data_IF_352293808450
#
_entry.id   IF_352293808450
#
_cell.length_a   1.000
_cell.length_b   1.000
_cell.length_c   1.000
_cell.angle_alpha   90.00
_cell.angle_beta   90.00
_cell.angle_gamma   90.00
#
_symmetry.space_group_name_H-M   'P 1'
#
loop_
_entity.id
_entity.type
_entity.pdbx_description
1 polymer ?
#
# COMPACT_ATOMS: atom_id res chain seq x y z
N UNK A 1 -9.14 21.05 7.36
CA UNK A 1 -7.87 20.61 6.62
C UNK A 1 -8.35 20.46 4.90
N UNK A 2 -7.82 20.94 3.98
CA UNK A 2 -8.44 20.68 2.25
C UNK A 2 -8.26 19.60 2.26
N UNK A 3 -9.41 18.59 2.18
CA UNK A 3 -8.85 17.28 2.23
C UNK A 3 -8.77 16.56 0.79
N UNK A 4 -9.12 17.63 -0.15
CA UNK A 4 -8.70 17.38 -1.84
C UNK A 4 -7.37 17.27 -2.60
N UNK A 5 -6.42 17.53 -1.52
CA UNK A 5 -4.81 17.92 -2.02
C UNK A 5 -3.72 17.02 -1.68
N UNK A 6 -4.18 16.09 -1.59
CA UNK A 6 -3.24 14.68 -1.33
C UNK A 6 -2.22 14.45 -2.48
N UNK A 7 -2.16 15.16 -2.87
CA UNK A 7 -1.15 15.10 -4.18
C UNK A 7 -0.13 15.82 -3.99
N UNK A 8 -0.35 17.31 -3.89
CA UNK A 8 1.11 18.29 -3.33
C UNK A 8 0.78 17.95 -1.47
N UNK A 9 0.10 16.99 -0.64
CA UNK A 9 0.77 16.86 0.23
C UNK A 9 1.76 15.28 0.53
N UNK A 10 1.39 14.77 -0.26
CA UNK A 10 2.83 13.71 -1.00
C UNK A 10 3.88 14.30 -1.34
N UNK A 11 3.80 14.89 -3.07
CA UNK A 11 4.78 15.46 -3.24
C UNK A 11 5.95 16.71 -2.43
N UNK A 12 4.96 17.09 -1.46
CA UNK A 12 5.82 18.23 -0.03
C UNK A 12 6.51 17.57 0.46
N UNK A 13 5.99 16.10 1.14
CA UNK A 13 6.68 15.33 1.63
C UNK A 13 7.90 14.79 0.93
N UNK A 14 7.55 14.25 0.29
CA UNK A 14 8.43 13.17 -1.12
C UNK A 14 9.49 14.20 -1.13
N UNK A 15 10.03 15.47 -1.37
CA UNK A 15 10.54 16.67 -1.76
C UNK A 15 11.15 17.00 -0.13
N UNK A 16 11.06 16.47 0.86
CA UNK A 16 12.05 17.48 1.89
C UNK A 16 13.27 16.75 2.49
N UNK A 17 13.75 17.46 2.52
CA UNK A 17 15.45 17.10 2.65
C UNK A 17 15.65 16.41 3.77
N UNK A 18 14.60 16.53 5.45
CA UNK A 18 14.34 16.07 6.44
C UNK A 18 13.85 14.29 6.65
N UNK A 19 12.84 14.05 5.60
CA UNK A 19 12.47 12.85 5.33
C UNK A 19 13.16 11.89 4.54
N UNK A 20 12.68 10.41 4.59
CA UNK A 20 13.18 9.47 4.13
C UNK A 20 12.28 8.67 3.21
N UNK A 21 12.72 9.53 2.13
CA UNK A 21 11.75 8.79 0.61
C UNK A 21 12.35 7.31 0.15
N UNK A 22 11.83 6.56 -0.45
CA UNK A 22 11.53 5.39 -1.04
C UNK A 22 10.76 4.67 -2.20
N UNK A 23 11.69 4.33 -3.28
CA UNK A 23 11.04 4.03 -4.36
C UNK A 23 11.41 3.02 -4.89
N UNK A 24 10.43 1.91 -5.21
CA UNK A 24 10.84 0.34 -5.51
C UNK A 24 10.44 0.50 -6.96
N UNK A 25 11.53 0.08 -7.88
CA UNK A 25 11.68 -0.38 -9.22
C UNK A 25 9.86 -1.08 -9.71
N UNK A 26 9.29 -0.35 -10.44
CA UNK A 26 7.84 -1.41 -11.05
C UNK A 26 8.17 -2.24 -11.25
N UNK A 27 7.22 -2.99 -10.41
CA UNK A 27 7.32 -4.54 -11.03
C UNK A 27 6.26 -5.35 -11.91
N UNK A 28 6.96 -6.04 -12.84
CA UNK A 28 6.75 -6.38 -13.64
C UNK A 28 6.00 -7.85 -13.02
N UNK A 29 4.24 -8.14 -12.75
CA UNK A 29 3.57 -8.62 -12.29
C UNK A 29 3.74 -10.02 -13.33
N UNK A 30 3.23 -10.04 -14.41
CA UNK A 30 3.24 -11.10 -15.12
C UNK A 30 4.64 -11.76 -15.53
N UNK A 31 6.08 -10.87 -15.55
CA UNK A 31 7.09 -11.38 -15.72
C UNK A 31 7.01 -12.58 -14.52
N UNK A 32 7.21 -11.53 -13.19
CA UNK A 32 7.27 -12.44 -12.17
C UNK A 32 6.87 -13.58 -11.65
N UNK A 33 5.35 -13.75 -12.28
CA UNK A 33 4.43 -14.89 -12.03
C UNK A 33 4.86 -16.21 -13.54
N UNK A 34 5.15 -15.87 -14.39
CA UNK A 34 6.40 -16.89 -15.32
C UNK A 34 7.49 -17.44 -14.71
N UNK A 35 8.19 -16.33 -14.26
CA UNK A 35 9.94 -16.29 -13.34
C UNK A 35 9.35 -17.61 -12.30
N UNK A 36 8.45 -17.02 -10.90
CA UNK A 36 8.63 -17.33 -9.93
C UNK A 36 7.69 -18.81 -9.36
N UNK A 37 6.85 -19.18 -10.67
CA UNK A 37 5.44 -19.74 -10.21
C UNK A 37 5.19 -20.93 -10.99
N UNK A 38 4.69 -21.94 -10.29
CA UNK A 38 4.12 -22.69 -11.24
C UNK A 38 2.78 -22.63 -11.51
N UNK A 39 2.23 -23.67 -12.42
CA UNK A 39 0.71 -23.64 -12.49
C UNK A 39 -0.11 -22.47 -13.00
N UNK A 40 1.09 -21.27 -13.90
CA UNK A 40 0.40 -19.90 -14.10
C UNK A 40 0.08 -20.25 -15.38
N UNK A 41 -0.24 -21.16 -16.34
CA UNK A 41 0.18 -21.58 -17.53
C UNK A 41 -1.59 -21.24 -17.83
N UNK A 42 -1.65 -19.91 -19.04
CA UNK A 42 -2.81 -19.07 -19.19
C UNK A 42 -3.86 -18.15 -18.01
N UNK A 43 -2.61 -17.92 -17.06
CA UNK A 43 -2.87 -16.73 -15.58
C UNK A 43 -2.15 -15.28 -16.62
N UNK A 44 -2.77 -14.51 -16.92
CA UNK A 44 -2.19 -13.29 -17.17
C UNK A 44 -2.90 -11.89 -16.20
N UNK A 45 -2.01 -11.23 -15.57
CA UNK A 45 -2.96 -10.14 -14.63
C UNK A 45 -3.09 -8.82 -15.67
N UNK A 46 -4.34 -8.65 -15.78
CA UNK A 46 -4.18 -7.26 -16.63
C UNK A 46 -3.83 -5.79 -16.26
N UNK A 47 -3.74 -4.60 -15.91
CA UNK A 47 -3.51 -3.76 -15.34
C UNK A 47 -5.04 -3.30 -15.05
N UNK A 48 -6.47 -3.47 -15.84
CA UNK A 48 -7.95 -3.02 -14.62
C UNK A 48 -7.87 -4.29 -13.62
N UNK A 49 -7.30 -5.44 -13.51
CA UNK A 49 -7.17 -6.57 -12.37
C UNK A 49 -6.44 -6.18 -11.16
N UNK A 50 -5.24 -5.60 -11.95
CA UNK A 50 -4.05 -5.44 -10.47
C UNK A 50 -4.47 -3.90 -10.28
N UNK A 51 -5.68 -3.35 -11.10
CA UNK A 51 -6.06 -1.74 -10.08
C UNK A 51 -6.89 -2.56 -9.26
N UNK A 52 -8.06 -3.41 -9.61
CA UNK A 52 -8.88 -3.64 -8.64
C UNK A 52 -8.68 -4.15 -7.56
N UNK A 53 -7.58 -4.97 -7.44
CA UNK A 53 -6.33 -5.36 -6.10
C UNK A 53 -5.93 -4.25 -5.25
N UNK A 54 -5.65 -3.17 -6.09
CA UNK A 54 -4.78 -2.02 -5.03
C UNK A 54 -6.23 -1.02 -4.61
N UNK A 55 -7.12 -1.16 -5.17
CA UNK A 55 -8.41 -0.63 -4.58
C UNK A 55 -9.10 -1.09 -3.74
N UNK A 56 -9.05 -3.02 -3.60
CA UNK A 56 -9.58 -3.87 -2.70
C UNK A 56 -8.42 -3.71 -1.35
N UNK A 57 -7.30 -3.68 -1.52
CA UNK A 57 -6.06 -3.67 -0.45
C UNK A 57 -6.35 -2.75 0.22
N UNK A 58 -6.67 -1.40 -0.84
CA UNK A 58 -6.94 -0.06 0.07
C UNK A 58 -7.61 0.02 1.36
N UNK A 59 -9.07 -0.61 1.38
CA UNK A 59 -10.15 -0.52 1.56
C UNK A 59 -10.12 -1.54 2.47
N UNK A 60 -9.52 -2.96 2.50
CA UNK A 60 -9.70 -4.11 3.79
C UNK A 60 -8.16 -4.93 3.57
N UNK A 61 -7.30 -4.19 4.23
CA UNK A 61 -5.96 -4.16 3.71
C UNK A 61 -5.76 -5.46 4.65
N UNK A 62 -6.14 -5.72 6.05
CA UNK A 62 -5.84 -7.24 6.56
C UNK A 62 -6.27 -8.44 5.79
N UNK A 63 -7.55 -8.07 4.51
CA UNK A 63 -7.61 -9.48 3.74
C UNK A 63 -6.26 -9.73 3.09
N UNK A 64 -5.00 -8.91 2.47
CA UNK A 64 -4.12 -8.47 1.43
C UNK A 64 -3.06 -8.43 1.81
N UNK A 65 -2.99 -8.27 3.06
CA UNK A 65 -1.81 -8.17 3.58
C UNK A 65 -1.50 -8.48 5.06
N UNK A 66 -2.08 -9.71 5.68
CA UNK A 66 -1.90 -10.40 6.75
C UNK A 66 -0.50 -10.64 7.21
N UNK A 67 0.91 -10.26 6.90
CA UNK A 67 1.82 -10.10 7.51
C UNK A 67 2.41 -8.96 7.66
N UNK A 68 1.80 -8.03 7.29
CA UNK A 68 2.03 -6.76 7.70
C UNK A 68 1.09 -6.51 8.94
N UNK A 69 -0.57 -6.88 8.65
CA UNK A 69 -1.88 -6.23 9.38
C UNK A 69 -2.55 -7.28 10.75
N UNK A 70 -2.18 -6.81 11.53
CA UNK A 70 -2.85 -7.66 12.73
C UNK A 70 -4.42 -8.14 12.42
N UNK A 71 -4.79 -8.83 12.22
CA UNK A 71 -6.08 -9.64 12.32
C UNK A 71 -7.23 -9.35 12.99
N UNK A 72 -8.03 -8.47 12.21
CA UNK A 72 -9.62 -7.90 12.90
C UNK A 72 -9.23 -6.25 13.50
N UNK A 73 -8.11 -5.90 13.16
CA UNK A 73 -7.74 -4.74 13.58
C UNK A 73 -8.26 -3.62 12.48
N UNK A 74 -8.45 -3.81 11.41
CA UNK A 74 -8.57 -3.26 10.11
C UNK A 74 -9.83 -2.53 10.07
N UNK A 75 -9.94 -1.17 9.53
CA UNK A 75 -11.11 -0.78 9.54
C UNK A 75 -11.08 0.55 8.99
N UNK A 76 -12.11 1.16 8.07
CA UNK A 76 -12.26 1.95 7.17
C UNK A 76 -13.55 2.62 7.43
N UNK A 77 -14.06 3.73 7.16
CA UNK A 77 -15.01 4.79 7.18
C UNK A 77 -14.93 5.86 6.66
N UNK A 78 -15.55 6.83 6.53
CA UNK A 78 -15.81 7.96 5.70
C UNK A 78 -16.24 8.04 4.46
N UNK A 79 -15.88 7.18 3.59
CA UNK A 79 -15.88 6.85 2.05
C UNK A 79 -16.73 8.15 1.45
N UNK A 80 -16.16 9.12 0.58
CA UNK A 80 -16.78 10.14 -0.26
C UNK A 80 -16.25 10.12 -1.61
N UNK A 81 -16.87 10.72 -2.30
CA UNK A 81 -15.94 11.25 -3.88
C UNK A 81 -15.84 12.86 -3.80
N UNK A 82 -14.45 12.91 -4.38
CA UNK A 82 -14.36 14.32 -4.60
C UNK A 82 -14.55 14.90 -5.82
N UNK A 83 -14.79 16.19 -6.37
CA UNK A 83 -15.58 16.38 -7.43
C UNK A 83 -14.50 15.98 -8.74
N UNK A 84 -12.98 15.85 -8.31
CA UNK A 84 -11.95 15.41 -8.84
C UNK A 84 -12.55 14.06 -9.39
N UNK A 85 -13.64 13.25 -9.06
CA UNK A 85 -14.03 11.89 -9.13
C UNK A 85 -13.24 10.59 -8.44
N UNK A 86 -11.84 11.72 -7.49
CA UNK A 86 -11.25 10.60 -6.88
C UNK A 86 -12.40 9.98 -5.57
N UNK A 87 -11.74 8.89 -5.05
CA UNK A 87 -12.56 8.45 -4.08
C UNK A 87 -11.51 8.42 -2.49
N UNK A 88 -12.40 9.12 -1.56
CA UNK A 88 -11.80 9.23 0.01
C UNK A 88 -12.16 8.38 0.83
N UNK A 89 -11.85 7.75 1.51
CA UNK A 89 -12.62 7.29 2.78
C UNK A 89 -10.86 7.49 4.03
N UNK A 90 -11.40 7.56 5.33
CA UNK A 90 -10.11 7.09 6.12
C UNK A 90 -9.89 5.56 6.70
N UNK A 91 -9.13 4.84 6.85
CA UNK A 91 -8.70 3.29 7.68
C UNK A 91 -8.04 3.77 8.48
N UNK A 92 -8.03 3.00 9.78
CA UNK A 92 -6.91 2.44 10.87
C UNK A 92 -6.17 1.19 11.03
N UNK A 93 -5.47 0.35 11.40
CA UNK A 93 -5.08 -0.61 11.52
C UNK A 93 -4.25 -0.80 12.42
N UNK A 94 -4.16 -1.80 13.26
CA UNK A 94 -2.31 -2.38 13.92
C UNK A 94 -1.91 -2.68 12.73
N UNK A 95 -0.57 -2.44 12.46
CA UNK A 95 0.61 -2.50 11.65
C UNK A 95 1.70 -3.13 12.33
N UNK A 96 2.26 -4.38 11.71
CA UNK A 96 3.75 -4.00 12.01
C UNK A 96 4.59 -3.08 12.35
N UNK A 97 5.43 -2.69 12.90
CA UNK A 97 6.42 -1.29 12.84
C UNK A 97 7.27 -2.40 12.03
N UNK A 98 7.60 -1.37 10.98
CA UNK A 98 8.90 -1.16 10.36
C UNK A 98 10.51 -1.76 10.90
N UNK A 99 10.71 -0.99 11.71
CA UNK A 99 11.88 -1.29 12.55
C UNK A 99 12.40 -2.69 13.68
N UNK A 100 10.90 -2.98 13.98
CA UNK A 100 10.42 -3.72 14.84
C UNK A 100 9.43 -4.96 14.69
N UNK A 101 9.31 -5.70 14.02
CA UNK A 101 8.24 -6.72 13.43
C UNK A 101 7.47 -7.72 13.78
N UNK A 102 8.08 -7.36 14.63
CA UNK A 102 7.52 -8.34 16.05
C UNK A 102 6.55 -7.92 16.73
N UNK A 103 6.33 -6.54 16.88
CA UNK A 103 5.70 -5.55 17.67
C UNK A 103 4.47 -4.74 16.82
N UNK A 104 3.35 -4.45 17.49
CA UNK A 104 2.46 -3.51 16.55
C UNK A 104 2.33 -2.35 16.83
N UNK A 105 1.66 -1.77 16.16
CA UNK A 105 1.39 0.12 16.00
C UNK A 105 0.20 0.67 15.22
N UNK A 106 -0.93 1.55 15.96
CA UNK A 106 -1.99 1.78 14.89
C UNK A 106 -1.84 2.79 14.06
N UNK A 107 -2.09 2.71 12.90
CA UNK A 107 -1.15 3.40 11.50
C UNK A 107 -3.02 3.93 11.59
N UNK A 108 -3.31 5.42 11.42
CA UNK A 108 -3.84 5.19 10.56
C UNK A 108 -3.82 6.44 8.93
N UNK A 109 -4.81 6.19 8.22
CA UNK A 109 -4.20 6.96 6.64
C UNK A 109 -5.76 7.85 6.46
N UNK A 110 -5.69 8.72 5.50
CA UNK A 110 -6.64 9.43 5.08
C UNK A 110 -6.24 8.48 3.32
N UNK A 111 -7.19 7.34 2.47
CA UNK A 111 -6.78 7.16 1.73
C UNK A 111 -7.05 7.88 0.49
N UNK A 112 -6.77 7.64 -0.60
CA UNK A 112 -7.34 8.22 -1.96
C UNK A 112 -7.05 7.88 -3.64
N UNK A 113 -8.36 6.96 -3.75
CA UNK A 113 -8.09 6.00 -4.71
C UNK A 113 -8.57 6.88 -6.56
N UNK A 114 -7.47 7.34 -7.22
CA UNK A 114 -7.62 7.97 -8.35
C UNK A 114 -8.03 7.08 -9.15
N UNK A 115 -9.05 6.92 -9.40
CA UNK A 115 -9.41 5.83 -11.19
C UNK A 115 -8.83 6.05 -11.65
N UNK A 116 -8.54 7.51 -12.65
CA UNK A 116 -8.30 7.70 -13.64
C UNK A 116 -6.94 7.32 -13.71
N UNK A 117 -5.91 7.84 -13.12
CA UNK A 117 -4.87 7.24 -13.03
C UNK A 117 -4.23 6.24 -12.39
N UNK A 118 -4.88 5.55 -11.94
CA UNK A 118 -5.21 3.87 -11.33
C UNK A 118 -3.87 4.16 -9.92
N UNK A 119 -4.04 5.05 -9.54
CA UNK A 119 -3.37 5.28 -8.24
C UNK A 119 -3.82 5.74 -7.07
N UNK A 120 -3.39 4.94 -5.96
CA UNK A 120 -3.95 5.49 -4.31
C UNK A 120 -2.70 5.97 -3.45
N UNK A 121 -2.98 6.88 -2.84
CA UNK A 121 -2.58 7.53 -2.35
C UNK A 121 -3.00 7.39 -1.11
N UNK A 122 -2.06 7.05 0.23
CA UNK A 122 -2.06 6.85 1.99
C UNK A 122 -1.74 8.20 2.60
N UNK A 123 -2.05 9.22 2.96
CA UNK A 123 -1.61 10.24 3.81
C UNK A 123 -1.73 9.39 5.17
N UNK A 124 -0.50 9.11 6.19
CA UNK A 124 -0.46 9.27 7.23
C UNK A 124 -0.82 10.36 8.35
N UNK A 125 -1.89 9.84 8.90
CA UNK A 125 -2.82 11.32 10.08
C UNK A 125 -2.02 11.30 11.56
N UNK A 126 -1.60 11.90 12.32
CA UNK A 126 -1.30 11.13 13.90
C UNK A 126 -3.07 11.49 14.28
N UNK A 127 -4.01 11.48 14.01
CA UNK A 127 -5.11 11.48 14.64
C UNK A 127 -6.21 11.38 13.73
N UNK A 128 -7.71 10.89 13.95
CA UNK A 128 -8.52 10.91 13.15
C UNK A 128 -10.13 10.91 14.07
N UNK A 129 -11.24 11.38 13.98
CA UNK A 129 -12.43 11.01 14.64
C UNK A 129 -12.77 9.66 14.02
N UNK A 130 -13.31 8.69 14.51
CA UNK A 130 -13.99 7.52 13.71
C UNK A 130 -15.73 7.96 13.84
N UNK A 131 -16.40 7.14 13.02
CA UNK A 131 -17.46 7.65 12.44
C UNK A 131 -18.55 7.43 13.76
N UNK A 132 -18.05 7.00 14.83
CA UNK A 132 -18.55 7.29 16.35
C UNK A 132 -18.21 8.18 17.18
N UNK A 133 -17.69 9.18 16.81
CA UNK A 133 -17.04 10.47 17.03
C UNK A 133 -15.59 10.16 18.27
N UNK A 134 -15.14 8.53 18.26
CA UNK A 134 -13.96 8.60 19.11
C UNK A 134 -12.47 8.71 18.23
N UNK A 135 -12.14 9.50 18.89
CA UNK A 135 -10.70 9.68 18.17
C UNK A 135 -9.67 8.41 18.36
N UNK A 136 -8.96 8.36 17.53
CA UNK A 136 -8.09 7.37 16.87
C UNK A 136 -6.73 8.11 16.73
N UNK A 137 -5.98 7.99 17.67
CA UNK A 137 -4.56 7.82 17.53
C UNK A 137 -3.74 6.90 16.87
N UNK A 138 -2.74 7.42 15.94
CA UNK A 138 -1.23 6.69 15.32
C UNK A 138 -0.95 6.59 16.31
N UNK A 139 -0.43 5.20 16.54
CA UNK A 139 0.91 5.09 17.39
C UNK A 139 2.61 5.76 17.55
N UNK A 140 3.14 6.60 18.35
CA UNK A 140 4.27 7.01 18.40
C UNK A 140 5.25 5.83 18.67
N UNK A 141 5.41 4.73 18.00
CA UNK A 141 6.54 3.73 17.84
C UNK A 141 7.19 3.72 16.53
N UNK A 142 6.36 4.53 15.80
CA UNK A 142 7.14 4.40 14.17
C UNK A 142 6.58 5.96 14.11
N UNK A 143 7.66 6.81 13.08
CA UNK A 143 7.10 7.83 12.23
C UNK A 143 5.99 7.81 11.41
N UNK A 144 5.25 8.74 11.34
CA UNK A 144 4.03 8.57 9.95
C UNK A 144 4.58 8.21 9.17
N UNK A 145 4.14 8.17 7.82
CA UNK A 145 4.57 7.63 6.59
C UNK A 145 3.30 8.13 5.25
N UNK A 146 3.66 8.48 4.10
CA UNK A 146 3.04 8.34 3.26
C UNK A 146 3.16 7.21 2.41
N UNK A 147 2.30 6.74 1.70
CA UNK A 147 2.00 5.86 0.37
C UNK A 147 1.68 6.05 -0.77
N UNK A 148 2.11 5.93 -2.03
CA UNK A 148 1.78 6.08 -2.95
C UNK A 148 1.69 4.34 -3.89
N UNK A 149 0.57 3.97 -3.91
CA UNK A 149 0.70 2.44 -4.63
C UNK A 149 0.11 2.71 -6.31
N UNK A 150 0.22 2.54 -7.16
CA UNK A 150 -0.09 2.53 -8.47
C UNK A 150 -0.19 1.11 -9.48
N UNK A 151 -0.76 1.33 -10.40
CA UNK A 151 -0.38 0.29 -11.58
C UNK A 151 -0.13 1.45 -12.92
N UNK A 152 1.07 1.09 -13.54
CA UNK A 152 1.53 1.36 -14.81
C UNK A 152 1.49 0.25 -15.98
N UNK A 153 1.99 0.64 -16.79
CA UNK A 153 2.40 -0.04 -18.12
C UNK A 153 0.76 -0.32 -18.49
N UNK A 154 0.67 -1.30 -19.72
CA UNK A 154 -0.54 -1.58 -20.00
C UNK A 154 -1.35 -2.27 -20.20
N UNK A 155 -2.64 -2.03 -20.64
CA UNK A 155 -3.39 -3.30 -19.97
C UNK A 155 -2.79 -4.94 -20.25
N UNK A 156 -2.20 -5.16 -20.76
CA UNK A 156 -1.73 -6.79 -20.91
C UNK A 156 -0.32 -6.95 -20.45
N UNK A 157 0.59 -5.91 -20.02
CA UNK A 157 1.95 -5.72 -19.51
C UNK A 157 1.82 -4.90 -18.37
N UNK A 158 0.57 -4.96 -17.33
CA UNK A 158 0.87 -3.93 -16.30
C UNK A 158 2.00 -3.98 -15.07
N UNK A 159 2.43 -2.86 -14.57
CA UNK A 159 3.12 -3.00 -13.52
C UNK A 159 2.92 -2.40 -12.04
N UNK A 160 2.94 -2.79 -11.04
CA UNK A 160 2.88 -2.24 -9.95
C UNK A 160 4.06 -1.85 -9.53
N UNK A 161 3.79 -0.11 -9.24
CA UNK A 161 4.16 0.87 -8.31
C UNK A 161 4.05 1.10 -7.11
N UNK A 162 5.69 1.25 -6.22
CA UNK A 162 5.16 1.75 -5.26
C UNK A 162 6.14 2.85 -4.17
N UNK A 163 5.98 3.59 -3.98
CA UNK A 163 6.77 4.57 -3.02
C UNK A 163 5.99 4.86 -1.81
N UNK A 164 7.00 5.30 -1.26
CA UNK A 164 6.67 5.49 0.19
C UNK A 164 7.92 6.72 0.60
N UNK A 165 7.23 7.75 1.71
CA UNK A 165 8.17 8.49 2.56
C UNK A 165 7.73 8.61 3.47
N UNK A 166 9.14 8.28 4.93
CA UNK A 166 8.29 8.54 6.20
C UNK A 166 9.20 10.16 6.39
N UNK A 167 7.80 10.87 7.48
CA UNK A 167 8.32 11.39 7.82
C UNK A 167 9.51 11.93 8.98
N UNK A 168 10.48 11.03 8.94
CA UNK A 168 11.27 11.59 9.72
C UNK A 168 12.70 11.10 8.94
N UNK A 169 13.60 11.52 9.27
CA UNK A 169 15.17 11.51 8.57
C UNK A 169 15.23 9.51 9.34
N UNK A 170 16.04 9.33 8.09
CA UNK A 170 16.75 8.10 8.30
C UNK A 170 18.78 7.80 8.53
N UNK A 171 18.53 8.77 10.42
CA UNK A 171 20.40 9.27 10.08
C UNK A 171 21.25 8.06 9.87
N UNK A 172 20.42 6.91 10.40
CA UNK A 172 21.53 5.61 10.60
C UNK A 172 21.12 4.45 9.16
N UNK A 173 20.02 4.68 8.67
CA UNK A 173 20.41 3.66 7.47
C UNK A 173 19.43 2.62 7.97
N UNK A 174 18.48 2.39 8.78
CA UNK A 174 17.87 1.38 9.18
C UNK A 174 16.85 1.20 8.63
N UNK A 175 15.52 2.21 7.91
CA UNK A 175 14.89 2.37 7.07
C UNK A 175 15.16 1.66 6.11
N UNK A 176 16.28 2.22 5.27
CA UNK A 176 16.60 2.18 4.21
C UNK A 176 16.96 0.84 3.88
N UNK A 177 17.84 0.05 4.84
CA UNK A 177 18.24 -1.35 4.65
C UNK A 177 17.21 -2.40 4.96
N UNK A 178 15.78 -1.66 5.72
CA UNK A 178 14.63 -2.51 5.55
C UNK A 178 14.25 -2.67 4.31
N UNK A 179 14.12 -1.56 4.05
CA UNK A 179 13.30 -1.45 2.37
C UNK A 179 13.69 -2.32 1.41
N UNK A 180 15.44 -2.16 1.41
CA UNK A 180 16.15 -3.09 0.38
C UNK A 180 16.05 -4.65 0.35
N UNK A 181 15.68 -5.03 1.93
CA UNK A 181 15.35 -6.19 2.27
C UNK A 181 13.78 -6.56 1.56
N UNK A 182 13.10 -5.60 1.41
CA UNK A 182 11.56 -5.82 1.12
C UNK A 182 12.20 -5.84 -0.94
N UNK A 183 12.92 -5.18 -0.94
CA UNK A 183 13.15 -4.91 -2.83
C UNK A 183 13.46 -6.18 -2.98
N UNK A 184 14.14 -7.13 -2.44
CA UNK A 184 15.38 -8.02 -2.80
C UNK A 184 14.70 -9.24 -2.26
N UNK A 185 12.99 -9.33 -2.13
CA UNK A 185 12.26 -10.25 -1.01
C UNK A 185 11.97 -10.99 -2.91
N UNK A 186 12.06 -12.62 -2.89
CA UNK A 186 11.77 -13.19 -4.27
C UNK A 186 10.39 -13.44 -4.40
N UNK A 187 9.84 -13.50 -5.78
CA UNK A 187 8.47 -13.24 -5.97
C UNK A 187 7.44 -12.06 -6.31
N UNK A 188 5.93 -12.54 -6.12
CA UNK A 188 5.01 -11.77 -6.16
C UNK A 188 4.87 -11.06 -4.37
N UNK A 189 4.62 -9.82 -3.98
CA UNK A 189 4.23 -9.10 -3.08
C UNK A 189 2.72 -9.99 -2.34
N UNK A 190 2.85 -10.03 -1.40
CA UNK A 190 1.63 -10.88 -0.94
C UNK A 190 0.14 -10.76 -1.62
N UNK A 191 -0.06 -9.20 -1.37
CA UNK A 191 -1.13 -8.88 -1.70
C UNK A 191 -1.65 -8.76 -2.98
N UNK A 192 -0.24 -9.41 -4.13
CA UNK A 192 -0.68 -9.63 -5.38
C UNK A 192 -1.23 -11.15 -5.61
N UNK A 193 -0.58 -11.93 -4.44
CA UNK A 193 -0.32 -13.75 -4.48
C UNK A 193 -1.94 -13.50 -4.01
N UNK A 194 -2.36 -12.92 -2.57
CA UNK A 194 -3.52 -12.93 -2.19
C UNK A 194 -4.72 -12.80 -3.29
N UNK A 195 -4.23 -11.62 -3.96
CA UNK A 195 -5.62 -11.34 -4.81
C UNK A 195 -5.82 -12.27 -6.24
N UNK A 196 -4.84 -12.89 -6.97
CA UNK A 196 -5.08 -14.63 -7.58
C UNK A 196 -5.58 -15.57 -6.79
N UNK A 197 -5.01 -15.59 -5.32
CA UNK A 197 -5.61 -16.93 -5.05
C UNK A 197 -7.09 -16.77 -4.67
N UNK A 198 -7.77 -15.51 -3.25
CA UNK A 198 -8.85 -15.64 -3.17
C UNK A 198 -9.63 -14.62 -3.31
N UNK A 199 -9.54 -13.70 -5.06
CA UNK A 199 -10.59 -13.57 -5.85
C UNK A 199 -10.47 -14.02 -6.97
N UNK A 200 -8.99 -13.86 -7.56
CA UNK A 200 -9.35 -14.76 -9.52
C UNK A 200 -9.46 -16.55 -9.10
N UNK A 201 -9.34 -16.85 -8.09
CA UNK A 201 -9.49 -18.13 -7.52
C UNK A 201 -8.84 -18.82 -8.03
N UNK A 202 -7.46 -18.86 -8.18
CA UNK A 202 -6.25 -19.22 -9.17
C UNK A 202 -5.06 -19.72 -7.72
N UNK A 203 -4.76 -20.90 -8.02
CA UNK A 203 -4.04 -21.72 -7.41
C UNK A 203 -2.49 -20.67 -7.05
N UNK A 204 -1.63 -20.49 -6.40
CA UNK A 204 -0.10 -20.03 -6.72
C UNK A 204 0.39 -21.31 -6.07
N UNK A 205 2.27 -21.88 -7.04
CA UNK A 205 2.76 -22.32 -6.14
C UNK A 205 4.36 -21.83 -6.62
N UNK A 206 5.05 -21.44 -5.63
CA UNK A 206 6.49 -20.83 -5.48
C UNK A 206 7.40 -22.21 -5.93
N UNK A 207 8.21 -21.77 -7.47
CA UNK A 207 9.28 -22.37 -8.01
C UNK A 207 10.13 -22.30 -6.57
N UNK A 208 10.25 -23.58 -6.62
CA UNK A 208 11.86 -24.33 -5.43
C UNK A 208 13.06 -23.83 -5.65
#
# INVERSE_FOLDING_TARGET
>A
MHQDNHEEVFAAAWNHDGYTSIEFEPLDVNQVLADAYNSVAGLSLTRTQLWDMEVRKAARPDLFIPGVIREGTARSWGRRRLESGTEVFVRASEQRLWLQPDSYGTVVEACYLNHASQRVTFIGLPEVEDDVGRTVKASPRQPLFHVEHGVSGEEEAPRNTWRIVHLASDDHGAMSECFERISQAAGLPEYVERYIEDVLDWPLTRKR
#
